data_IF_139256317182
#
_entry.id   IF_139256317182
#
_cell.length_a   1.000
_cell.length_b   1.000
_cell.length_c   1.000
_cell.angle_alpha   90.00
_cell.angle_beta   90.00
_cell.angle_gamma   90.00
#
_symmetry.space_group_name_H-M   'P 1'
#
loop_
_entity.id
_entity.type
_entity.pdbx_description
1 polymer ?
#
# COMPACT_ATOMS: atom_id res chain seq x y z
N UNK A 1 12.84 7.84 -17.94
CA UNK A 1 12.78 6.65 -17.51
C UNK A 1 10.97 6.31 -17.15
N UNK A 2 10.97 5.16 -17.76
CA UNK A 2 9.45 4.21 -16.97
C UNK A 2 9.72 3.19 -16.78
N UNK A 3 8.74 2.75 -15.55
CA UNK A 3 8.96 1.63 -14.95
C UNK A 3 7.79 0.73 -15.34
N UNK A 4 7.96 -0.56 -15.29
CA UNK A 4 7.46 -1.48 -15.66
C UNK A 4 6.97 -2.95 -14.38
N UNK A 5 6.70 -3.18 -13.78
CA UNK A 5 6.85 -4.35 -13.18
C UNK A 5 6.25 -5.53 -13.85
N UNK A 6 7.18 -6.83 -14.07
CA UNK A 6 7.18 -7.94 -14.49
C UNK A 6 5.98 -8.53 -14.29
N UNK A 7 4.93 -8.35 -14.38
CA UNK A 7 3.53 -8.75 -13.72
C UNK A 7 2.54 -8.20 -14.51
N UNK A 8 2.74 -6.97 -14.56
CA UNK A 8 2.12 -5.57 -15.58
C UNK A 8 1.73 -5.29 -16.99
N UNK A 9 0.85 -4.94 -17.13
CA UNK A 9 1.20 -4.27 -18.53
C UNK A 9 0.45 -3.15 -19.10
N UNK A 10 1.10 -2.74 -19.65
CA UNK A 10 0.94 -0.81 -20.34
C UNK A 10 0.16 -1.00 -21.17
N UNK A 11 -1.05 -0.41 -21.48
CA UNK A 11 -1.85 -0.13 -22.73
C UNK A 11 -1.10 0.43 -24.02
N UNK A 12 -1.79 0.30 -25.13
CA UNK A 12 -0.85 0.54 -26.43
C UNK A 12 -0.37 2.30 -26.16
N UNK A 13 -1.46 3.35 -25.19
CA UNK A 13 -1.57 4.72 -25.49
C UNK A 13 -0.82 5.07 -24.22
N UNK A 14 0.03 4.58 -23.29
CA UNK A 14 1.09 4.65 -21.98
C UNK A 14 1.98 5.81 -22.60
N UNK A 15 2.72 5.35 -23.26
CA UNK A 15 4.36 6.35 -23.56
C UNK A 15 3.74 7.37 -24.26
N UNK A 16 2.77 7.45 -24.96
CA UNK A 16 2.41 8.65 -26.25
C UNK A 16 1.62 9.72 -25.37
N UNK A 17 0.56 9.22 -24.67
CA UNK A 17 -0.21 10.36 -23.43
C UNK A 17 0.86 10.89 -21.81
N UNK A 18 1.77 9.29 -21.68
CA UNK A 18 2.55 9.81 -20.27
C UNK A 18 3.58 11.30 -20.97
N UNK A 19 4.08 10.91 -22.39
CA UNK A 19 4.84 12.42 -22.55
C UNK A 19 4.61 12.79 -23.26
N UNK A 20 3.12 13.34 -23.55
CA UNK A 20 2.37 14.56 -24.01
C UNK A 20 2.06 15.21 -22.32
N UNK A 21 1.84 14.83 -21.32
CA UNK A 21 1.35 15.25 -19.92
C UNK A 21 3.07 15.96 -19.32
N UNK A 22 3.99 14.75 -19.27
CA UNK A 22 5.18 14.92 -18.80
C UNK A 22 5.98 16.38 -19.43
N UNK A 23 5.44 16.91 -20.60
CA UNK A 23 6.10 17.94 -21.55
C UNK A 23 5.56 19.05 -21.40
N UNK A 24 4.07 19.06 -21.12
CA UNK A 24 3.31 19.69 -20.59
C UNK A 24 3.30 21.28 -19.99
N UNK A 25 2.81 22.31 -20.28
CA UNK A 25 2.99 23.60 -19.00
C UNK A 25 4.03 23.27 -18.24
N UNK A 26 5.12 23.97 -18.97
CA UNK A 26 6.66 24.05 -17.79
C UNK A 26 7.26 23.52 -17.74
N UNK A 27 6.96 21.79 -17.90
CA UNK A 27 7.52 20.61 -17.57
C UNK A 27 6.66 19.77 -16.60
N UNK A 28 6.88 18.37 -16.07
CA UNK A 28 6.79 18.29 -15.13
C UNK A 28 8.16 16.81 -14.93
N UNK A 29 8.23 16.25 -14.14
CA UNK A 29 9.54 16.01 -13.71
C UNK A 29 9.18 14.16 -13.22
N UNK A 30 8.12 14.38 -12.66
CA UNK A 30 7.23 12.55 -12.49
C UNK A 30 5.64 12.83 -13.16
N UNK A 31 5.31 11.69 -14.14
CA UNK A 31 3.97 11.76 -14.07
C UNK A 31 3.48 10.42 -14.10
N UNK A 32 2.24 9.79 -13.40
CA UNK A 32 1.87 8.81 -13.36
C UNK A 32 0.36 8.60 -13.75
N UNK A 33 -0.28 7.77 -14.23
CA UNK A 33 -1.37 7.29 -14.33
C UNK A 33 -2.35 6.22 -13.43
N UNK A 34 -3.67 6.39 -13.87
CA UNK A 34 -4.46 5.15 -13.44
C UNK A 34 -4.49 3.55 -14.24
N UNK A 35 -4.72 2.73 -13.43
CA UNK A 35 -4.30 1.49 -13.96
C UNK A 35 -5.77 0.55 -13.16
N UNK A 36 -6.08 -0.60 -14.00
CA UNK A 36 -7.21 -1.02 -13.79
C UNK A 36 -6.28 -2.44 -13.54
N UNK A 37 -7.14 -2.73 -12.34
CA UNK A 37 -6.65 -4.51 -11.26
C UNK A 37 -7.04 -5.53 -12.01
N UNK A 38 -6.02 -6.71 -12.08
CA UNK A 38 -6.50 -7.79 -12.37
C UNK A 38 -6.01 -8.55 -11.49
N UNK A 39 -6.67 -9.98 -11.76
CA UNK A 39 -5.70 -11.11 -11.53
C UNK A 39 -6.19 -12.02 -9.98
N UNK A 40 -6.78 -10.29 -8.95
CA UNK A 40 -7.36 -10.99 -8.01
C UNK A 40 -9.02 -10.74 -7.96
N UNK A 41 -10.01 -11.55 -7.92
CA UNK A 41 -11.24 -11.53 -8.04
C UNK A 41 -11.92 -10.25 -7.46
N UNK A 42 -11.33 -10.34 -6.21
CA UNK A 42 -11.55 -8.97 -5.39
C UNK A 42 -11.71 -7.51 -5.92
N UNK A 43 -10.41 -7.16 -6.53
CA UNK A 43 -10.27 -6.00 -6.70
C UNK A 43 -10.39 -6.02 -8.77
N UNK A 44 -10.18 -7.33 -9.77
CA UNK A 44 -10.57 -7.14 -11.20
C UNK A 44 -11.43 -6.40 -11.47
N UNK A 45 -11.10 -6.00 -12.45
CA UNK A 45 -11.90 -4.48 -12.96
C UNK A 45 -12.12 -3.37 -12.31
N UNK A 46 -11.54 -3.41 -11.05
CA UNK A 46 -11.81 -1.82 -10.57
C UNK A 46 -10.59 -0.93 -10.90
N UNK A 47 -10.43 0.03 -11.16
CA UNK A 47 -9.78 1.09 -11.26
C UNK A 47 -9.05 1.52 -9.87
N UNK A 48 -7.88 1.54 -10.49
CA UNK A 48 -6.70 1.91 -8.58
C UNK A 48 -7.12 3.15 -8.04
N UNK A 49 -7.17 4.16 -9.10
CA UNK A 49 -7.37 5.55 -7.95
C UNK A 49 -8.90 5.71 -7.59
N UNK A 50 -9.46 4.42 -7.68
CA UNK A 50 -11.22 4.31 -7.20
C UNK A 50 -10.71 3.75 -6.14
N UNK A 51 -10.32 3.05 -5.37
CA UNK A 51 -10.16 1.95 -4.15
C UNK A 51 -8.91 3.03 -3.60
N UNK A 52 -7.45 3.80 -4.05
CA UNK A 52 -6.82 4.75 -3.53
C UNK A 52 -6.55 6.01 -4.71
N UNK A 53 -7.72 7.25 -4.80
CA UNK A 53 -7.27 8.36 -5.23
C UNK A 53 -5.77 8.75 -4.96
N UNK A 54 -5.46 9.68 -6.40
CA UNK A 54 -4.69 10.83 -5.85
C UNK A 54 -5.74 12.26 -5.83
N UNK A 55 -5.71 13.07 -4.99
CA UNK A 55 -6.33 14.21 -4.68
C UNK A 55 -5.93 15.11 -4.89
N UNK A 56 -6.00 16.36 -5.38
CA UNK A 56 -5.45 17.25 -5.86
C UNK A 56 -4.32 17.59 -6.34
N UNK A 57 -3.52 18.33 -6.07
CA UNK A 57 -1.73 18.62 -6.38
C UNK A 57 -1.16 17.33 -5.27
N UNK A 58 -0.14 16.85 -6.41
CA UNK A 58 0.79 15.90 -5.18
C UNK A 58 2.05 16.34 -4.90
N UNK A 59 1.73 16.42 -3.70
CA UNK A 59 3.11 16.79 -2.77
C UNK A 59 3.58 15.92 -1.64
N UNK A 60 4.48 16.62 -1.11
CA UNK A 60 5.24 15.55 -0.01
C UNK A 60 4.18 15.10 0.96
N UNK A 61 3.38 15.70 1.37
CA UNK A 61 2.21 15.89 3.07
C UNK A 61 1.34 14.85 2.16
N UNK A 62 1.01 14.78 1.05
CA UNK A 62 0.06 13.88 0.09
C UNK A 62 0.04 12.48 -0.02
N UNK A 63 1.82 12.63 -0.35
CA UNK A 63 2.48 11.07 -0.40
C UNK A 63 2.63 10.86 0.87
N UNK A 64 3.10 11.47 1.74
CA UNK A 64 3.30 10.71 3.23
C UNK A 64 1.81 10.15 4.05
N UNK A 65 0.79 11.18 3.57
CA UNK A 65 -0.68 10.43 4.33
C UNK A 65 -1.42 9.51 3.08
N UNK A 66 -1.01 9.29 2.10
CA UNK A 66 -1.38 7.98 1.37
C UNK A 66 -2.77 8.75 0.59
N UNK A 67 -3.09 10.14 0.39
CA UNK A 67 -4.12 11.24 -0.41
C UNK A 67 -3.38 10.85 -1.85
N UNK A 68 -1.87 10.50 -1.89
CA UNK A 68 -1.91 10.60 -3.68
C UNK A 68 -1.15 8.85 -3.44
N UNK A 69 -1.67 8.20 -4.59
CA UNK A 69 -1.26 6.84 -4.55
C UNK A 69 -0.02 6.58 -5.63
N UNK A 70 0.66 6.21 -6.29
CA UNK A 70 1.54 6.16 -6.89
C UNK A 70 2.11 4.95 -7.31
N UNK A 71 1.84 4.09 -8.85
CA UNK A 71 2.14 2.95 -8.96
C UNK A 71 3.12 2.82 -10.02
N UNK A 72 4.60 1.75 -9.31
CA UNK A 72 5.45 2.26 -10.21
C UNK A 72 5.37 1.61 -11.57
N UNK A 73 4.47 0.46 -12.14
CA UNK A 73 4.27 0.56 -13.86
C UNK A 73 4.05 1.42 -13.87
N UNK A 74 2.99 2.78 -13.51
CA UNK A 74 2.56 3.62 -13.52
C UNK A 74 3.12 4.57 -14.26
N UNK A 75 4.45 4.65 -13.81
CA UNK A 75 5.25 6.02 -13.87
C UNK A 75 6.31 6.09 -15.11
N UNK A 76 6.15 7.68 -15.36
CA UNK A 76 7.10 8.11 -16.19
C UNK A 76 7.42 9.36 -15.48
N UNK A 77 9.28 9.35 -15.39
CA UNK A 77 10.11 10.14 -14.46
C UNK A 77 11.08 10.98 -15.48
N UNK A 78 11.72 12.20 -15.32
CA UNK A 78 12.70 12.74 -16.00
C UNK A 78 13.94 11.79 -15.22
N UNK A 79 14.94 11.45 -16.44
CA UNK A 79 16.24 10.47 -15.63
C UNK A 79 17.06 11.38 -15.09
N UNK A 80 17.16 12.41 -15.29
CA UNK A 80 18.22 13.61 -14.67
C UNK A 80 17.47 13.56 -13.31
N UNK A 81 16.62 13.68 -13.04
CA UNK A 81 15.64 13.93 -11.17
C UNK A 81 16.00 12.69 -10.34
N UNK A 82 15.44 11.62 -11.40
CA UNK A 82 15.89 10.20 -10.59
C UNK A 82 17.43 9.57 -10.16
N UNK A 83 18.20 10.23 -11.04
CA UNK A 83 20.54 10.31 -10.55
C UNK A 83 20.03 11.52 -9.55
N UNK A 84 19.40 12.68 -9.78
CA UNK A 84 19.98 13.53 -8.69
C UNK A 84 19.38 12.95 -7.37
N UNK A 85 18.38 12.50 -7.33
CA UNK A 85 17.96 12.00 -5.89
C UNK A 85 18.11 10.94 -5.57
N UNK A 86 19.27 10.11 -6.03
CA UNK A 86 20.00 8.91 -5.65
C UNK A 86 18.99 7.96 -6.01
N UNK A 87 18.90 7.25 -6.91
CA UNK A 87 18.00 6.37 -7.66
C UNK A 87 16.84 5.66 -6.88
N UNK A 88 17.04 4.09 -6.73
CA UNK A 88 16.12 3.46 -6.10
C UNK A 88 17.00 3.10 -4.73
N UNK A 89 16.55 2.80 -3.79
CA UNK A 89 17.56 2.59 -2.28
C UNK A 89 17.69 1.16 -2.27
N UNK A 90 18.58 0.25 -2.73
CA UNK A 90 18.90 -1.14 -2.27
C UNK A 90 18.82 -1.59 -0.82
N UNK A 91 18.33 -0.56 0.11
CA UNK A 91 18.44 -1.18 1.76
C UNK A 91 16.91 -1.68 1.74
N UNK A 92 16.02 -1.34 0.83
CA UNK A 92 14.67 -1.51 0.72
C UNK A 92 14.57 -2.56 0.21
N UNK A 93 13.94 -3.52 0.87
CA UNK A 93 13.56 -4.77 0.22
C UNK A 93 12.09 -4.51 -0.26
N UNK A 94 11.22 -3.73 0.14
CA UNK A 94 9.98 -3.45 -0.78
C UNK A 94 9.97 -2.12 -0.19
N UNK A 95 8.42 -1.01 -0.88
CA UNK A 95 8.63 0.71 -0.77
C UNK A 95 9.65 1.56 -1.04
N UNK A 96 10.67 0.87 -1.66
CA UNK A 96 11.56 1.50 -2.44
C UNK A 96 11.63 2.22 -3.57
N UNK A 97 10.02 2.39 -4.20
CA UNK A 97 9.54 3.05 -5.00
C UNK A 97 8.91 4.39 -4.39
N UNK A 98 7.99 4.02 -3.10
CA UNK A 98 7.74 5.19 -2.17
C UNK A 98 8.91 5.81 -1.08
N UNK A 99 10.24 5.39 -0.74
CA UNK A 99 10.97 5.98 -1.06
C UNK A 99 11.57 7.16 -1.50
N UNK A 100 11.51 6.33 -3.06
CA UNK A 100 11.89 7.02 -4.30
C UNK A 100 11.05 8.39 -4.60
N UNK A 101 9.63 8.37 -4.27
CA UNK A 101 8.91 9.40 -4.90
C UNK A 101 8.82 10.43 -3.45
N UNK A 102 8.74 10.13 -2.53
CA UNK A 102 9.23 11.22 -1.24
C UNK A 102 10.53 11.74 -1.01
N UNK A 103 11.34 11.28 -2.02
CA UNK A 103 12.82 12.32 -1.91
C UNK A 103 12.70 12.95 -3.28
N UNK A 104 11.74 12.92 -4.67
CA UNK A 104 11.53 13.69 -5.31
C UNK A 104 10.75 15.02 -5.20
N UNK A 105 9.85 14.21 -4.03
CA UNK A 105 8.87 15.37 -3.95
C UNK A 105 9.50 16.65 -2.51
N UNK A 106 10.21 15.68 -1.92
CA UNK A 106 11.04 16.62 -1.29
C UNK A 106 12.25 17.56 -1.50
N UNK A 107 13.02 16.88 -2.89
CA UNK A 107 13.72 17.92 -3.71
C UNK A 107 12.38 18.76 -4.47
N UNK A 108 11.58 19.01 -4.26
CA UNK A 108 10.79 19.88 -5.53
C UNK A 108 10.25 19.65 -6.77
N UNK A 109 10.43 18.66 -6.74
CA UNK A 109 10.25 17.47 -8.19
C UNK A 109 8.44 17.94 -8.30
N UNK A 110 8.45 18.51 -9.77
CA UNK A 110 7.19 18.74 -9.99
C UNK A 110 6.17 17.17 -10.29
N UNK A 111 5.54 17.08 -9.75
CA UNK A 111 4.68 15.69 -9.90
C UNK A 111 3.30 15.74 -10.14
N UNK A 112 2.48 15.47 -11.16
CA UNK A 112 1.25 14.77 -11.47
C UNK A 112 0.93 13.61 -11.65
N UNK A 113 -0.63 13.48 -12.22
CA UNK A 113 -0.91 12.84 -12.69
C UNK A 113 -2.22 12.51 -13.49
N UNK A 114 -2.19 11.29 -14.11
CA UNK A 114 -3.72 11.33 -15.44
C UNK A 114 -4.90 10.51 -14.90
N UNK A 115 -5.94 10.61 -14.60
CA UNK A 115 -6.90 9.58 -14.91
C UNK A 115 -7.19 8.91 -15.72
N UNK A 116 -6.66 8.66 -16.78
CA UNK A 116 -6.85 7.84 -17.57
C UNK A 116 -5.74 6.47 -17.52
N UNK A 117 -6.89 5.12 -17.80
CA UNK A 117 -6.35 4.56 -17.46
C UNK A 117 -5.41 3.71 -17.99
N UNK A 118 -3.95 3.70 -18.37
CA UNK A 118 -2.77 3.26 -19.22
C UNK A 118 -2.04 1.82 -18.63
N UNK A 119 -2.06 1.33 -17.28
CA UNK A 119 -1.85 0.24 -17.25
C UNK A 119 -2.86 -0.74 -16.68
N UNK A 120 -2.49 -2.39 -17.38
CA UNK A 120 -3.42 -3.71 -16.39
C UNK A 120 -2.16 -3.73 -15.16
N UNK A 121 -2.54 -3.47 -13.98
CA UNK A 121 -2.19 -3.69 -12.76
C UNK A 121 -2.24 -5.08 -12.15
N UNK A 122 -0.99 -6.42 -12.10
CA UNK A 122 -2.02 -7.50 -11.49
C UNK A 122 -1.86 -7.40 -10.15
N UNK A 123 -2.60 -7.96 -9.79
CA UNK A 123 -3.09 -8.13 -7.77
C UNK A 123 -3.19 -9.59 -7.61
N UNK A 124 -2.57 -10.14 -6.88
CA UNK A 124 -2.33 -11.67 -6.31
C UNK A 124 -3.11 -11.97 -5.12
N UNK A 125 -4.73 -13.11 -5.99
CA UNK A 125 -5.12 -13.77 -5.19
C UNK A 125 -4.64 -14.54 -3.93
N UNK A 126 -4.44 -14.01 -2.78
CA UNK A 126 -3.84 -14.35 -1.43
C UNK A 126 -2.92 -13.87 -1.23
N UNK A 127 -2.09 -12.70 -2.07
CA UNK A 127 -1.30 -11.29 -1.23
C UNK A 127 -1.60 -11.31 0.30
N UNK A 128 -1.23 -12.37 1.21
CA UNK A 128 -1.10 -12.81 2.59
C UNK A 128 -1.45 -11.45 3.29
N UNK A 129 -2.21 -11.62 4.65
CA UNK A 129 -1.82 -10.46 5.77
C UNK A 129 -0.45 -10.49 5.69
N UNK A 130 0.31 -12.03 5.76
CA UNK A 130 1.91 -11.54 5.96
C UNK A 130 2.56 -10.59 4.95
N UNK A 131 2.03 -10.67 3.44
CA UNK A 131 2.73 -9.40 2.39
C UNK A 131 1.94 -8.16 2.80
N UNK A 132 1.00 -7.63 3.29
CA UNK A 132 0.69 -6.42 3.66
C UNK A 132 0.86 -6.30 4.48
N UNK A 133 1.42 -6.91 5.66
CA UNK A 133 1.78 -6.29 6.95
C UNK A 133 3.22 -6.26 6.70
N UNK A 134 4.00 -6.89 5.87
CA UNK A 134 5.39 -6.58 5.35
C UNK A 134 5.77 -5.01 4.36
N UNK A 135 4.25 -4.96 3.69
CA UNK A 135 4.22 -3.35 2.97
C UNK A 135 3.87 -2.50 4.16
N UNK A 136 3.39 -2.54 5.32
CA UNK A 136 3.29 -1.50 6.41
C UNK A 136 4.64 -1.63 7.21
N UNK A 137 5.40 -2.31 7.19
CA UNK A 137 6.64 -2.44 7.90
C UNK A 137 7.88 -2.20 6.86
N UNK A 138 7.46 -1.86 5.41
CA UNK A 138 8.55 -1.33 4.59
C UNK A 138 8.30 0.25 4.57
N UNK A 139 6.95 0.43 4.59
CA UNK A 139 6.24 2.01 4.37
C UNK A 139 7.23 2.88 5.69
N UNK A 140 6.84 2.20 6.84
CA UNK A 140 7.22 2.46 8.25
C UNK A 140 8.59 2.74 8.40
N UNK A 141 9.62 1.57 7.25
CA UNK A 141 11.07 2.26 7.30
C UNK A 141 11.58 3.42 6.60
N UNK A 142 10.70 3.47 5.54
CA UNK A 142 10.71 4.47 4.66
C UNK A 142 10.45 6.11 5.32
N UNK A 143 9.60 5.75 5.95
CA UNK A 143 8.82 7.07 6.52
C UNK A 143 10.25 7.46 7.92
N UNK A 144 10.36 6.50 8.77
CA UNK A 144 11.48 6.60 9.55
C UNK A 144 12.94 7.20 8.98
N UNK A 145 13.03 7.00 8.25
CA UNK A 145 13.80 7.41 7.16
C UNK A 145 13.80 8.50 6.42
N UNK A 146 12.81 9.11 6.35
CA UNK A 146 12.40 10.64 5.71
C UNK A 146 12.36 11.21 7.00
N UNK A 147 12.01 11.03 8.44
CA UNK A 147 11.78 11.84 9.75
C UNK A 147 13.69 12.12 9.90
N UNK A 148 14.40 11.36 9.35
CA UNK A 148 15.92 11.78 9.88
C UNK A 148 16.43 12.60 9.14
N UNK A 149 15.80 13.72 7.71
CA UNK A 149 16.31 14.84 7.09
C UNK A 149 16.21 16.18 7.71
N UNK A 150 17.24 16.98 7.44
CA UNK A 150 17.61 17.56 8.43
C UNK A 150 16.34 18.59 7.37
N UNK A 151 16.05 18.64 6.39
CA UNK A 151 14.87 19.78 5.73
C UNK A 151 13.46 19.63 6.09
N UNK A 152 13.46 18.77 7.07
CA UNK A 152 12.04 17.90 7.57
C UNK A 152 11.60 19.21 8.87
N UNK A 153 10.29 19.62 8.13
CA UNK A 153 9.74 20.68 9.32
C UNK A 153 9.06 20.14 10.40
N UNK A 154 9.02 20.81 11.12
CA UNK A 154 7.78 20.32 12.91
C UNK A 154 6.40 19.82 12.15
N UNK A 155 5.92 20.50 11.24
CA UNK A 155 4.48 19.90 11.07
C UNK A 155 5.03 18.17 9.78
N UNK A 156 5.66 18.44 9.38
CA UNK A 156 6.04 17.11 8.46
C UNK A 156 6.58 16.14 9.19
N UNK A 157 7.29 16.67 10.38
CA UNK A 157 7.51 15.65 11.51
C UNK A 157 6.48 15.22 12.39
N UNK A 158 5.62 15.84 12.34
CA UNK A 158 4.36 15.83 13.24
C UNK A 158 3.30 15.15 12.51
N UNK A 159 3.15 14.94 10.44
CA UNK A 159 2.72 14.50 10.03
C UNK A 159 2.84 12.49 9.99
N UNK A 160 4.33 12.81 9.76
CA UNK A 160 5.04 11.37 9.27
C UNK A 160 5.12 10.83 10.74
N UNK A 161 5.13 11.10 11.73
CA UNK A 161 4.75 10.31 13.45
C UNK A 161 3.53 10.06 13.70
N UNK A 162 2.19 10.93 12.98
CA UNK A 162 0.66 10.27 12.51
C UNK A 162 0.63 9.29 11.97
N UNK A 163 1.43 8.94 10.74
CA UNK A 163 1.11 8.39 9.61
C UNK A 163 2.10 7.23 9.68
N UNK A 164 3.06 6.80 11.19
CA UNK A 164 3.88 6.05 11.07
C UNK A 164 3.12 4.78 12.31
N UNK A 165 2.07 6.07 12.88
CA UNK A 165 1.24 5.22 13.79
C UNK A 165 -0.07 4.67 13.26
N UNK A 166 -0.19 5.21 11.93
CA UNK A 166 -1.66 4.85 11.93
C UNK A 166 -0.87 3.29 10.72
N UNK A 167 0.22 3.15 10.20
CA UNK A 167 0.66 2.20 9.70
C UNK A 167 1.14 1.23 10.62
N UNK A 168 1.48 1.41 12.12
CA UNK A 168 1.54 0.39 12.69
C UNK A 168 0.28 -0.31 13.50
N UNK A 169 -0.55 0.55 13.46
CA UNK A 169 -1.79 -0.24 13.71
C UNK A 169 -2.25 -0.84 12.76
N UNK A 170 -2.48 -0.60 11.11
CA UNK A 170 -2.77 -1.37 10.19
C UNK A 170 -2.55 -2.44 10.46
N UNK A 171 -0.98 -2.65 10.31
CA UNK A 171 -0.54 -4.08 10.20
C UNK A 171 -0.62 -4.82 11.31
N UNK A 172 -1.15 -4.15 12.88
CA UNK A 172 -1.18 -4.90 14.58
C UNK A 172 -2.73 -5.13 14.01
N UNK A 173 -3.60 -4.85 13.04
CA UNK A 173 -5.24 -5.08 12.62
C UNK A 173 -5.04 -6.68 12.02
N UNK A 174 -3.98 -6.54 10.91
CA UNK A 174 -3.73 -7.28 10.13
C UNK A 174 -2.90 -8.69 10.80
N UNK A 175 -2.24 -8.56 11.74
CA UNK A 175 -2.01 -9.93 12.17
C UNK A 175 -2.80 -10.20 13.70
N UNK A 176 -3.60 -9.20 14.22
CA UNK A 176 -4.37 -9.63 14.98
C UNK A 176 -5.85 -10.51 14.02
N UNK A 177 -6.46 -10.17 13.08
CA UNK A 177 -7.20 -10.46 11.82
C UNK A 177 -6.79 -12.27 11.42
N UNK A 178 -5.58 -12.28 11.53
CA UNK A 178 -4.23 -13.32 11.22
C UNK A 178 -4.54 -14.61 12.32
N UNK A 179 -4.29 -14.54 12.89
CA UNK A 179 -4.16 -14.77 14.41
C UNK A 179 -5.47 -15.23 15.24
N UNK A 180 -6.68 -14.41 15.13
CA UNK A 180 -8.26 -15.16 14.95
C UNK A 180 -8.43 -15.88 13.90
N UNK A 181 -8.62 -16.22 12.95
CA UNK A 181 -8.29 -17.15 11.93
C UNK A 181 -7.89 -17.92 12.12
N UNK A 182 -6.71 -18.19 12.53
CA UNK A 182 -6.07 -19.65 12.96
C UNK A 182 -6.74 -20.21 14.34
N UNK A 183 -7.15 -19.49 14.84
CA UNK A 183 -7.22 -19.52 16.35
C UNK A 183 -6.34 -19.36 17.21
N UNK A 184 -5.60 -18.63 16.99
CA UNK A 184 -4.58 -18.14 18.04
C UNK A 184 -5.56 -16.87 18.67
N UNK A 185 -6.09 -17.37 19.98
CA UNK A 185 -6.59 -15.96 20.34
C UNK A 185 -6.20 -15.11 21.33
N UNK A 186 -5.16 -15.69 21.90
CA UNK A 186 -4.18 -14.49 22.66
C UNK A 186 -3.65 -13.64 21.91
N UNK A 187 -3.13 -14.57 20.49
CA UNK A 187 -2.07 -13.31 19.92
C UNK A 187 -2.91 -12.89 19.32
N UNK A 188 -4.19 -12.67 18.69
CA UNK A 188 -5.22 -12.17 18.55
C UNK A 188 -5.58 -10.87 19.16
N UNK A 189 -5.59 -10.77 20.30
CA UNK A 189 -6.23 -10.35 21.34
C UNK A 189 -5.26 -8.95 21.75
N UNK A 190 -3.71 -9.58 21.76
CA UNK A 190 -2.61 -8.53 22.21
C UNK A 190 -2.23 -8.43 20.74
N UNK A 191 -2.78 -8.13 19.36
CA UNK A 191 -2.75 -7.28 18.50
C UNK A 191 -3.78 -6.42 18.07
N UNK A 192 -4.75 -6.72 18.45
CA UNK A 192 -5.97 -5.71 18.19
C UNK A 192 -6.06 -5.13 19.27
N UNK A 193 -4.88 -5.38 20.84
CA UNK A 193 -4.86 -4.14 21.38
C UNK A 193 -3.57 -2.99 21.28
N UNK A 194 -2.71 -3.78 20.72
CA UNK A 194 -2.23 -3.00 20.73
C UNK A 194 -2.89 -1.41 19.08
N UNK A 195 -3.60 -2.23 18.46
CA UNK A 195 -3.71 -1.46 17.27
C UNK A 195 -4.98 -0.34 18.03
N UNK A 196 -5.67 -0.66 19.20
CA UNK A 196 -6.38 0.29 19.56
C UNK A 196 -5.82 1.17 20.51
N UNK A 197 -4.71 0.98 21.04
CA UNK A 197 -3.85 1.87 22.01
C UNK A 197 -3.49 2.79 20.98
N UNK A 198 -3.14 2.44 19.75
CA UNK A 198 -2.63 3.82 19.10
C UNK A 198 -3.49 4.51 18.00
N UNK A 199 -4.83 4.24 17.79
CA UNK A 199 -5.55 4.63 16.74
C UNK A 199 -6.87 4.63 17.50
N UNK A 200 -7.17 4.26 18.70
CA UNK A 200 -8.75 4.35 19.21
C UNK A 200 -9.72 4.46 18.64
N UNK A 201 -9.40 3.18 17.49
CA UNK A 201 -10.45 2.91 16.36
C UNK A 201 -11.52 2.13 16.99
N UNK A 202 -12.72 2.76 17.23
CA UNK A 202 -14.21 1.86 17.47
C UNK A 202 -14.53 1.05 17.07
N UNK A 203 -14.47 0.19 15.57
CA UNK A 203 -14.05 -1.13 14.98
C UNK A 203 -13.48 -2.04 15.53
N UNK A 204 -12.03 -1.63 15.88
CA UNK A 204 -11.13 -2.64 16.57
C UNK A 204 -11.28 -2.77 18.38
N UNK A 205 -12.06 -2.04 18.45
CA UNK A 205 -12.82 -1.43 20.56
C UNK A 205 -13.52 -2.69 20.26
N UNK A 206 -14.35 -2.89 19.05
CA UNK A 206 -15.91 -3.82 19.30
C UNK A 206 -15.77 -5.30 18.99
N UNK A 207 -13.95 -5.24 18.12
CA UNK A 207 -13.77 -7.22 17.77
C UNK A 207 -12.74 -6.83 19.14
N UNK A 208 -12.38 -6.18 19.92
CA UNK A 208 -11.47 -6.59 21.10
C UNK A 208 -12.74 -6.83 22.21
N UNK A 209 -13.65 -6.11 22.04
CA UNK A 209 -14.92 -6.64 23.09
C UNK A 209 -15.21 -7.88 22.71
N UNK A 210 -15.84 -8.43 21.52
CA UNK A 210 -16.43 -9.86 21.20
C UNK A 210 -15.46 -10.68 21.35
N UNK A 211 -14.19 -10.76 21.05
CA UNK A 211 -12.85 -11.74 21.60
C UNK A 211 -12.79 -12.08 23.09
N UNK A 212 -12.77 -10.94 23.57
CA UNK A 212 -12.43 -11.13 25.27
C UNK A 212 -14.08 -11.75 25.52
N UNK A 213 -14.66 -11.84 25.02
CA UNK A 213 -16.35 -12.41 25.75
C UNK A 213 -16.69 -13.55 24.67
N UNK A 214 -16.31 -13.79 23.94
CA UNK A 214 -16.16 -15.28 22.90
C UNK A 214 -15.68 -15.17 21.79
N UNK A 215 -14.41 -16.16 21.93
CA UNK A 215 -13.45 -16.14 20.78
C UNK A 215 -13.89 -17.08 19.83
N UNK A 216 -14.35 -17.99 20.10
CA UNK A 216 -15.13 -18.84 19.03
C UNK A 216 -15.98 -18.15 18.06
N UNK A 217 -17.24 -17.81 18.77
CA UNK A 217 -18.03 -17.04 18.07
C UNK A 217 -17.71 -15.71 17.19
N UNK A 218 -16.68 -14.97 17.48
CA UNK A 218 -15.83 -13.98 17.11
C UNK A 218 -15.40 -14.30 15.85
N UNK A 219 -14.17 -15.61 15.83
CA UNK A 219 -13.69 -16.23 14.65
C UNK A 219 -14.73 -16.97 13.52
N UNK A 220 -15.36 -17.67 14.06
CA UNK A 220 -16.56 -17.33 13.44
C UNK A 220 -17.69 -16.49 12.42
N UNK A 221 -17.65 -15.54 12.83
CA UNK A 221 -18.43 -14.42 12.05
C UNK A 221 -16.71 -14.01 11.27
N UNK A 222 -16.22 -13.98 11.35
CA UNK A 222 -14.64 -13.44 10.28
C UNK A 222 -14.35 -14.52 9.56
N UNK A 223 -14.74 -15.95 9.53
CA UNK A 223 -14.19 -17.15 8.22
C UNK A 223 -15.34 -16.52 7.35
N UNK A 224 -16.76 -16.50 8.22
CA UNK A 224 -18.37 -16.87 7.57
C UNK A 224 -18.18 -15.17 6.50
N UNK A 225 -17.68 -13.85 7.44
CA UNK A 225 -17.12 -12.58 6.62
C UNK A 225 -15.87 -12.97 5.13
N UNK A 226 -14.81 -13.89 5.24
CA UNK A 226 -14.24 -13.66 4.61
C UNK A 226 -14.97 -14.14 2.98
N UNK A 227 -15.34 -15.52 3.50
CA UNK A 227 -16.04 -16.66 2.75
C UNK A 227 -16.98 -15.84 1.97
N UNK A 228 -17.51 -14.78 2.37
CA UNK A 228 -18.99 -13.60 1.73
C UNK A 228 -17.32 -13.07 0.63
N UNK A 229 -16.84 -12.34 0.99
CA UNK A 229 -15.59 -11.69 0.15
C UNK A 229 -14.15 -12.30 -0.55
N UNK A 230 -14.63 -13.64 -0.47
CA UNK A 230 -13.47 -14.27 -1.75
C UNK A 230 -12.72 -14.58 -0.86
N UNK A 231 -12.29 -14.18 -0.04
CA UNK A 231 -10.81 -14.54 1.06
C UNK A 231 -10.44 -15.94 1.25
N UNK A 232 -11.35 -16.50 1.24
CA UNK A 232 -11.21 -18.21 2.30
C UNK A 232 -10.67 -19.14 0.79
N UNK A 233 -11.05 -19.06 -0.30
CA UNK A 233 -10.68 -19.61 -1.49
C UNK A 233 -9.48 -19.86 -1.58
N UNK A 234 -8.34 -20.68 -0.75
CA UNK A 234 -7.04 -21.01 -0.91
C UNK A 234 -5.92 -21.19 0.12
N UNK A 235 -6.77 -22.08 1.32
CA UNK A 235 -6.31 -22.64 2.47
C UNK A 235 -6.96 -23.79 2.99
N UNK A 236 -7.56 -25.00 2.17
CA UNK A 236 -7.83 -26.36 1.78
C UNK A 236 -6.85 -26.25 1.56
N UNK A 237 -5.87 -26.73 2.18
CA UNK A 237 -5.23 -28.20 2.46
C UNK A 237 -5.61 -29.30 1.77
N UNK A 238 -4.42 -29.70 0.52
CA UNK A 238 -4.23 -30.46 0.10
C UNK A 238 -4.05 -31.55 0.85
N UNK A 239 -4.41 -32.95 1.13
CA UNK A 239 -4.04 -33.91 1.82
C UNK A 239 -2.75 -34.65 0.94
N UNK A 240 -1.37 -34.19 1.04
CA UNK A 240 -0.61 -35.21 0.91
C UNK A 240 -0.80 -36.50 0.97
N UNK A 241 -1.37 -37.43 -0.36
CA UNK A 241 -1.60 -39.04 -0.27
C UNK A 241 -0.30 -39.32 -0.90
N UNK A 242 0.41 -39.88 0.19
CA UNK A 242 1.22 -40.78 0.32
C UNK A 242 0.46 -42.27 -0.26
N UNK A 243 1.66 -43.23 -0.89
CA UNK A 243 0.88 -44.40 -1.77
C UNK A 243 0.84 -44.03 -3.50
N UNK A 244 1.63 -44.82 -3.70
CA UNK A 244 3.09 -46.16 -3.89
C UNK A 244 3.93 -46.44 -5.09
#
# INVERSE_FOLDING_TARGET
MAFLDGDDVWLPEFLSDQLKLINSNGGYDLVYADAINFGNPIFAGRNSMKTNPSLGDVTFEKLLCGECNVITSAVVARRQRIIDVGLFDVQFPNSQDFDLWLRLAKDNSRITYQRKILVKRRLYAGSLAADSVKSFEGEIRVLEKAARRDDITLSQRELIALTIASRRSSAEVLKGKRALLNGEFDQAERAFALAYSSQHNWKVRLVLFSLRLSPRVTQHMFKFQESRTGNFASSSIQPTSAQG
#
